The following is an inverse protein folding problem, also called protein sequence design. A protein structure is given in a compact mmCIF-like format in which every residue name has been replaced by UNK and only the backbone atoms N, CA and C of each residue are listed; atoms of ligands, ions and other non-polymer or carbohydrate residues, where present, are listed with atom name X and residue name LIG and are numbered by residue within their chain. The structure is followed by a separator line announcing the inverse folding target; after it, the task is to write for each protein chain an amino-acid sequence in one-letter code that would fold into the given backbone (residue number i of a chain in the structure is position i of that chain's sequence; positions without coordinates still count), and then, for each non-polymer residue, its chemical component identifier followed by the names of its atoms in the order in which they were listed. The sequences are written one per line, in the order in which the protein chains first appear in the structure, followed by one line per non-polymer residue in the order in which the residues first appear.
data_IF_635062970730
#
_entry.id   IF_635062970730
#
_cell.length_a   1.000
_cell.length_b   1.000
_cell.length_c   1.000
_cell.angle_alpha   90.00
_cell.angle_beta   90.00
_cell.angle_gamma   90.00
#
_symmetry.space_group_name_H-M   'P 1'
#
loop_
_entity.id
_entity.type
_entity.pdbx_description
1 polymer ?
#
# COMPACT_ATOMS: atom_id res chain seq x y z
N UNK A 1 18.16 -8.56 -16.97
CA UNK A 1 18.25 -7.32 -16.21
C UNK A 1 18.11 -6.79 -15.11
N UNK A 2 18.48 -6.01 -14.39
CA UNK A 2 17.95 -5.61 -12.89
C UNK A 2 16.55 -5.75 -12.79
N UNK A 3 15.56 -6.22 -11.88
CA UNK A 3 14.29 -5.97 -11.43
C UNK A 3 13.81 -4.65 -11.31
N UNK A 4 12.88 -3.98 -11.67
CA UNK A 4 12.35 -2.61 -11.52
C UNK A 4 11.53 -2.18 -10.24
N UNK A 5 12.05 -3.34 -9.58
CA UNK A 5 11.07 -2.90 -7.82
C UNK A 5 12.23 -3.71 -7.14
N UNK A 6 13.63 -2.86 -7.52
CA UNK A 6 15.23 -3.14 -6.46
C UNK A 6 14.70 -2.51 -5.23
N UNK A 7 14.74 -2.77 -4.43
CA UNK A 7 15.27 -2.02 -3.23
C UNK A 7 15.57 -1.08 -2.62
N UNK A 8 16.67 -1.39 -2.69
CA UNK A 8 17.92 0.05 -2.74
C UNK A 8 17.30 1.00 -3.15
N UNK A 9 16.93 1.27 -4.59
CA UNK A 9 16.73 1.89 -5.37
C UNK A 9 14.87 2.73 -4.79
N UNK A 10 14.48 1.67 -4.39
CA UNK A 10 12.99 1.76 -3.64
C UNK A 10 13.56 2.83 -2.45
N UNK A 11 13.85 2.66 -1.53
CA UNK A 11 14.44 3.14 -0.26
C UNK A 11 15.18 4.64 -0.79
N UNK A 12 15.96 4.69 -1.88
CA UNK A 12 17.08 6.17 -1.97
C UNK A 12 15.44 6.83 -3.08
N UNK A 13 15.10 6.30 -3.98
CA UNK A 13 13.46 7.32 -4.20
C UNK A 13 13.11 7.88 -3.30
N UNK A 14 12.16 7.07 -2.30
CA UNK A 14 11.51 7.89 -0.78
C UNK A 14 12.09 8.51 -0.08
N UNK A 15 13.35 8.44 0.61
CA UNK A 15 14.19 9.02 1.27
C UNK A 15 14.76 10.31 0.34
N UNK A 16 15.01 10.68 -1.11
CA UNK A 16 15.26 11.55 -1.56
C UNK A 16 13.99 12.03 -1.80
N UNK A 17 12.82 11.75 -1.57
CA UNK A 17 11.63 12.95 -2.46
C UNK A 17 9.93 13.08 -1.57
N UNK A 18 10.13 11.98 -0.61
CA UNK A 18 9.43 11.95 0.47
C UNK A 18 9.21 13.51 0.76
N UNK A 19 10.31 14.77 1.27
CA UNK A 19 9.89 16.16 1.83
C UNK A 19 9.22 16.57 0.73
N UNK A 20 9.40 16.30 -0.66
CA UNK A 20 8.57 17.28 -1.94
C UNK A 20 7.70 16.15 -2.11
N UNK A 21 7.34 15.54 -1.77
CA UNK A 21 5.76 14.63 -2.10
C UNK A 21 5.10 15.13 -0.82
N UNK A 22 5.94 15.58 0.29
CA UNK A 22 4.88 16.03 1.48
C UNK A 22 4.46 17.83 1.37
N UNK A 23 5.26 18.30 0.37
CA UNK A 23 5.18 19.88 0.26
C UNK A 23 4.42 20.14 -0.66
N UNK A 24 4.35 19.14 -2.14
CA UNK A 24 4.01 19.35 -3.56
C UNK A 24 2.72 18.35 -3.36
N UNK A 25 2.56 17.01 -3.02
CA UNK A 25 1.13 16.65 -2.91
C UNK A 25 0.16 16.78 -1.69
N UNK A 26 0.98 16.38 -0.72
CA UNK A 26 0.01 16.67 0.93
C UNK A 26 0.64 15.40 1.95
N UNK A 27 -0.39 15.49 2.62
CA UNK A 27 0.03 14.88 3.84
C UNK A 27 -0.35 12.97 3.56
N UNK A 28 -1.02 12.73 2.87
CA UNK A 28 -1.52 10.88 1.82
C UNK A 28 -0.98 11.11 0.57
N UNK A 29 -0.14 10.21 0.39
CA UNK A 29 0.88 9.91 -0.97
C UNK A 29 -0.24 8.70 -1.78
N UNK A 30 -1.29 8.35 -1.16
CA UNK A 30 -2.30 7.15 -2.13
C UNK A 30 -3.20 8.35 -2.50
N UNK A 31 -3.71 7.66 -3.68
CA UNK A 31 -5.34 8.34 -4.27
C UNK A 31 -6.11 9.04 -3.84
N UNK A 32 -6.96 9.86 -4.47
CA UNK A 32 -8.25 10.00 -3.58
C UNK A 32 -9.23 9.24 -4.16
N UNK A 33 -10.37 9.25 -2.80
CA UNK A 33 -11.73 8.26 -3.71
C UNK A 33 -12.72 10.06 -3.41
N UNK A 34 -13.27 10.06 -5.05
CA UNK A 34 -14.21 11.00 -4.88
C UNK A 34 -15.70 10.47 -5.51
N UNK A 35 -16.29 10.84 -4.20
CA UNK A 35 -17.92 10.68 -4.08
C UNK A 35 -18.41 11.54 -5.24
N UNK A 36 -18.84 12.69 -5.09
CA UNK A 36 -19.31 13.44 -5.70
C UNK A 36 -18.89 14.04 -7.16
N UNK A 37 -17.01 13.90 -6.66
CA UNK A 37 -16.83 14.62 -8.02
C UNK A 37 -15.50 15.85 -7.81
N UNK A 38 -16.09 16.93 -6.75
CA UNK A 38 -15.62 17.81 -6.55
C UNK A 38 -15.28 18.32 -5.20
N UNK A 39 -14.89 17.11 -4.65
CA UNK A 39 -14.28 17.11 -3.32
C UNK A 39 -12.54 17.33 -3.53
N UNK A 40 -12.22 18.64 -2.43
CA UNK A 40 -10.80 18.72 -2.25
C UNK A 40 -9.87 17.41 -2.24
N UNK A 41 -8.83 17.48 -2.81
CA UNK A 41 -7.55 16.50 -2.59
C UNK A 41 -7.50 15.31 -1.39
N UNK A 42 -7.35 16.33 -0.61
CA UNK A 42 -7.31 16.11 0.57
C UNK A 42 -8.97 15.39 1.39
N UNK A 43 -9.48 16.05 1.06
CA UNK A 43 -10.95 15.12 1.24
C UNK A 43 -11.09 13.62 0.62
N UNK A 44 -10.84 13.81 -0.71
CA UNK A 44 -10.86 12.59 -1.43
C UNK A 44 -9.69 11.37 -0.90
N UNK A 45 -8.44 12.00 -0.18
CA UNK A 45 -7.99 11.43 0.05
C UNK A 45 -8.50 10.54 1.67
N UNK A 46 -9.24 11.28 2.60
CA UNK A 46 -9.67 10.98 3.41
C UNK A 46 -10.95 9.96 3.24
N UNK A 47 -11.22 10.17 2.22
CA UNK A 47 -12.49 9.43 1.53
C UNK A 47 -12.31 7.78 1.54
N UNK A 48 -10.61 7.76 0.89
CA UNK A 48 -10.35 6.90 0.52
C UNK A 48 -10.33 5.81 1.88
N UNK A 49 -9.43 6.33 2.67
CA UNK A 49 -9.23 5.79 3.89
C UNK A 49 -10.38 5.32 4.79
N UNK A 50 -11.60 6.02 4.85
CA UNK A 50 -12.93 5.73 5.27
C UNK A 50 -13.38 4.81 4.41
N UNK A 51 -13.60 4.59 3.15
CA UNK A 51 -14.12 3.34 2.53
C UNK A 51 -13.39 1.82 2.91
N UNK A 52 -11.89 2.00 2.78
CA UNK A 52 -11.22 0.82 2.86
C UNK A 52 -12.35 0.37 4.42
N UNK A 53 -11.90 1.81 5.58
CA UNK A 53 -11.91 1.34 6.68
C UNK A 53 -13.62 0.60 7.19
N UNK A 54 -14.63 1.15 6.38
CA UNK A 54 -15.71 0.55 6.24
C UNK A 54 -16.23 -0.58 5.61
N UNK A 55 -15.21 -1.13 4.44
CA UNK A 55 -15.22 -2.49 4.26
C UNK A 55 -14.28 -3.61 4.94
N UNK A 56 -13.27 -2.85 5.63
CA UNK A 56 -12.82 -3.67 6.87
C UNK A 56 -13.21 -4.08 8.19
N UNK A 57 -14.53 -3.36 8.73
CA UNK A 57 -15.15 -2.78 9.21
C UNK A 57 -14.00 -2.76 10.59
N UNK A 58 -13.60 -1.77 10.80
CA UNK A 58 -12.53 -1.16 12.12
C UNK A 58 -13.31 -0.61 12.99
N UNK A 59 -12.59 -1.24 13.92
CA UNK A 59 -13.77 -0.70 15.35
C UNK A 59 -12.74 -0.04 16.31
N UNK A 60 -13.23 0.68 17.28
CA UNK A 60 -12.44 1.24 18.18
C UNK A 60 -11.98 0.58 19.36
N UNK A 61 -10.23 0.52 19.32
CA UNK A 61 -9.23 -0.34 19.99
C UNK A 61 -8.46 -1.49 19.41
N UNK A 62 -9.13 -1.65 17.89
CA UNK A 62 -8.87 -2.10 16.72
C UNK A 62 -6.70 -2.31 16.72
N UNK A 63 -6.48 -3.50 16.57
CA UNK A 63 -4.93 -3.65 16.98
C UNK A 63 -4.58 -3.47 15.02
N UNK A 64 -3.97 -2.24 14.55
CA UNK A 64 -4.08 -2.74 13.26
C UNK A 64 -2.35 -2.44 13.07
N UNK A 65 -1.79 -3.25 12.02
CA UNK A 65 -0.96 -2.74 10.94
C UNK A 65 -0.49 -2.47 9.98
N UNK A 66 -0.33 -1.27 10.15
CA UNK A 66 -0.06 -0.14 8.49
C UNK A 66 1.42 -1.13 7.85
N UNK A 67 1.15 -1.44 7.11
CA UNK A 67 2.01 -2.21 6.23
C UNK A 67 2.61 -1.26 4.95
N UNK A 68 3.66 -0.74 5.19
CA UNK A 68 4.47 0.53 3.94
C UNK A 68 3.27 1.55 4.15
N UNK A 69 3.48 2.52 5.54
CA UNK A 69 2.87 3.24 6.34
C UNK A 69 3.32 4.95 5.54
N UNK A 70 4.51 4.50 4.99
CA UNK A 70 4.68 6.37 4.45
C UNK A 70 5.53 6.65 5.63
N UNK A 71 5.01 8.23 5.51
CA UNK A 71 5.43 9.27 6.48
C UNK A 71 4.26 9.24 7.69
N UNK A 72 3.11 8.24 7.57
CA UNK A 72 2.33 7.98 8.81
C UNK A 72 1.28 8.58 8.51
N UNK A 73 1.01 9.24 7.84
CA UNK A 73 -0.39 10.12 7.59
C UNK A 73 -1.80 8.96 8.13
N UNK A 74 -1.69 7.64 7.11
CA UNK A 74 -2.60 7.16 7.39
C UNK A 74 -2.96 6.51 8.88
N UNK A 75 -1.54 6.19 8.84
CA UNK A 75 -1.60 5.69 10.82
C UNK A 75 -1.79 6.38 11.75
N UNK A 76 -1.82 7.69 11.31
CA UNK A 76 -1.93 8.67 12.54
C UNK A 76 -3.69 9.00 12.44
N UNK A 77 -4.53 9.12 11.19
CA UNK A 77 -5.82 8.89 10.80
C UNK A 77 -6.66 7.89 11.97
N UNK A 78 -6.38 6.79 10.95
CA UNK A 78 -6.94 5.36 11.87
C UNK A 78 -6.37 5.47 13.37
N UNK A 79 -5.49 6.12 14.24
CA UNK A 79 -5.34 6.26 15.48
C UNK A 79 -6.51 6.88 16.23
N UNK A 80 -6.61 8.38 15.31
CA UNK A 80 -7.27 9.73 15.60
C UNK A 80 -8.93 9.21 15.52
N UNK A 81 -9.08 8.70 14.12
CA UNK A 81 -10.63 8.75 13.88
C UNK A 81 -10.91 7.66 14.30
N UNK A 82 -10.45 6.42 14.39
CA UNK A 82 -11.35 5.43 14.78
C UNK A 82 -10.73 4.58 16.18
N UNK A 83 -9.89 5.36 16.54
CA UNK A 83 -9.57 5.07 18.54
C UNK A 83 -8.79 3.86 18.68
N UNK A 84 -7.96 3.45 16.95
CA UNK A 84 -7.44 2.20 16.72
C UNK A 84 -5.98 2.19 17.42
N UNK A 85 -5.26 0.97 18.01
CA UNK A 85 -4.03 1.04 18.02
C UNK A 85 -2.81 0.66 17.09
N UNK A 86 -2.54 1.50 16.90
CA UNK A 86 -1.48 1.28 15.11
C UNK A 86 -0.10 1.19 14.93
N UNK A 87 0.63 0.16 14.58
CA UNK A 87 1.85 -0.07 14.40
C UNK A 87 1.77 0.06 13.01
N UNK A 88 2.82 1.37 12.47
CA UNK A 88 3.46 1.74 11.01
C UNK A 88 4.70 0.83 10.99
N UNK A 89 4.49 0.26 9.69
CA UNK A 89 5.98 -0.01 9.15
C UNK A 89 6.38 0.73 8.01
N UNK A 90 7.63 0.94 7.56
CA UNK A 90 8.11 1.54 6.36
C UNK A 90 9.69 0.96 6.64
N UNK A 91 10.25 1.23 5.13
CA UNK A 91 11.37 0.65 4.27
C UNK A 91 12.03 1.76 4.25
N UNK A 92 11.82 3.08 4.53
CA UNK A 92 12.58 4.13 4.25
C UNK A 92 13.30 5.19 5.75
N UNK A 93 14.24 5.15 6.34
CA UNK A 93 14.58 5.90 7.01
C UNK A 93 14.34 7.55 7.62
N UNK A 94 14.14 8.25 6.31
CA UNK A 94 13.78 9.21 5.84
C UNK A 94 11.82 9.42 6.27
N UNK A 95 11.06 8.63 5.75
CA UNK A 95 9.86 8.52 5.86
C UNK A 95 9.39 8.06 7.90
N UNK A 96 10.28 7.20 8.12
CA UNK A 96 10.19 7.07 9.45
C UNK A 96 10.00 7.97 10.65
N UNK A 97 11.61 8.98 10.67
CA UNK A 97 11.61 10.07 10.62
C UNK A 97 10.69 11.09 10.90
N UNK A 98 9.78 11.48 9.91
CA UNK A 98 8.66 12.39 9.03
C UNK A 98 7.52 11.50 10.27
N UNK A 99 7.27 9.87 10.26
CA UNK A 99 5.64 10.03 10.66
C UNK A 99 6.20 9.90 12.30
N UNK A 100 7.79 9.43 12.89
CA UNK A 100 7.45 9.80 14.12
C UNK A 100 7.24 11.21 14.80
N UNK A 101 8.10 12.17 13.99
CA UNK A 101 7.86 13.65 13.63
C UNK A 101 6.10 14.19 14.12
N UNK A 102 5.60 14.03 12.97
CA UNK A 102 4.16 13.94 12.55
C UNK A 102 3.26 13.05 14.22
N UNK A 103 3.50 12.02 14.50
CA UNK A 103 3.02 11.71 15.93
C UNK A 103 3.05 12.46 17.20
N UNK A 104 4.66 12.81 17.33
CA UNK A 104 4.78 13.95 18.21
C UNK A 104 4.15 14.90 18.31
N UNK A 105 4.51 15.89 17.24
CA UNK A 105 3.33 16.82 16.94
C UNK A 105 1.75 17.20 17.24
N UNK A 106 0.81 15.81 16.63
CA UNK A 106 -0.15 15.69 16.62
C UNK A 106 -0.43 14.67 18.57
N UNK A 107 0.31 14.46 19.43
CA UNK A 107 0.52 13.44 20.47
C UNK A 107 -0.89 12.91 20.39
N UNK A 108 -0.27 11.76 19.33
CA UNK A 108 -0.76 10.37 19.46
C UNK A 108 0.15 9.34 19.32
N UNK A 109 -0.13 7.98 20.12
CA UNK A 109 0.33 7.17 20.73
C UNK A 109 0.26 6.11 19.35
N UNK A 110 1.11 6.18 18.61
CA UNK A 110 1.23 5.75 17.32
C UNK A 110 2.92 4.81 17.12
N UNK A 111 2.94 3.67 17.37
CA UNK A 111 4.16 3.00 16.75
C UNK A 111 4.95 2.94 15.39
N UNK A 112 6.14 3.29 15.37
CA UNK A 112 6.33 3.32 13.91
C UNK A 112 8.06 2.80 14.33
N UNK A 113 8.08 1.74 12.75
CA UNK A 113 9.38 0.98 12.90
C UNK A 113 10.28 1.15 11.61
N UNK A 114 11.21 0.96 11.52
CA UNK A 114 11.98 0.69 10.29
C UNK A 114 12.01 -0.49 10.01
N UNK A 115 11.04 -1.37 9.23
CA UNK A 115 11.20 -2.45 8.96
C UNK A 115 10.93 -3.04 7.30
N UNK A 116 11.48 -3.79 6.56
CA UNK A 116 11.08 -4.26 5.59
C UNK A 116 9.96 -5.18 5.53
N UNK A 117 8.69 -5.25 4.83
CA UNK A 117 7.72 -5.85 4.87
C UNK A 117 7.53 -7.19 4.23
N UNK A 118 8.53 -7.68 3.35
CA UNK A 118 9.09 -8.70 3.19
C UNK A 118 9.54 -10.17 4.20
N UNK A 119 9.97 -9.07 5.25
CA UNK A 119 11.05 -10.10 6.08
C UNK A 119 10.56 -9.17 8.09
N UNK A 120 8.93 -9.30 7.28
CA UNK A 120 8.31 -8.97 9.24
C UNK A 120 8.37 -9.87 10.07
N UNK A 121 9.05 -9.35 11.36
CA UNK A 121 9.06 -10.40 12.95
C UNK A 121 8.43 -9.59 13.43
N UNK A 122 7.17 -10.48 14.29
CA UNK A 122 6.15 -9.85 15.15
C UNK A 122 6.02 -10.70 16.26
N UNK A 123 6.17 -10.68 17.87
CA UNK A 123 5.52 -11.59 18.52
C UNK A 123 3.81 -11.43 18.52
N UNK A 124 3.18 -10.67 18.41
CA UNK A 124 2.12 -10.70 18.62
C UNK A 124 0.91 -10.57 16.95
N UNK A 125 -0.48 -11.00 16.98
CA UNK A 125 -0.54 -10.76 16.02
C UNK A 125 -1.93 -9.70 16.03
N UNK A 126 -2.52 -8.92 14.90
CA UNK A 126 -3.42 -7.73 14.47
C UNK A 126 -4.49 -8.39 14.22
N UNK A 127 -5.81 -7.23 14.39
CA UNK A 127 -7.18 -7.19 14.04
C UNK A 127 -7.03 -7.15 12.77
N UNK A 128 -6.36 -6.32 12.36
CA UNK A 128 -6.22 -5.63 10.70
C UNK A 128 -4.71 -5.57 9.72
N UNK A 129 -4.44 -6.28 9.34
CA UNK A 129 -3.01 -5.66 8.29
C UNK A 129 -4.21 -4.84 7.31
N UNK A 130 -3.35 -3.47 7.42
CA UNK A 130 -4.04 -2.59 6.09
C UNK A 130 -2.72 -2.32 5.25
N UNK A 131 -2.91 -2.10 3.85
CA UNK A 131 -1.82 -1.96 2.81
C UNK A 131 -2.62 -1.25 1.96
N UNK A 132 -1.48 0.29 1.54
CA UNK A 132 -1.97 0.96 0.58
C UNK A 132 -1.00 1.54 -0.03
N UNK A 133 -1.07 0.78 -1.46
CA UNK A 133 0.01 1.06 -2.65
C UNK A 133 1.35 0.89 -2.24
N UNK A 134 1.39 0.00 -1.52
CA UNK A 134 2.76 -0.88 -1.37
C UNK A 134 3.38 -1.83 -1.60
N UNK A 135 2.14 -3.40 -1.93
CA UNK A 135 2.64 -4.58 -2.28
C UNK A 135 2.86 -4.52 -3.50
N UNK A 136 2.60 -3.54 -4.57
CA UNK A 136 2.89 -3.55 -6.05
C UNK A 136 4.69 -3.46 -6.05
N UNK A 137 5.14 -3.14 -4.96
CA UNK A 137 7.15 -2.67 -4.67
C UNK A 137 7.56 -4.17 -4.33
N UNK A 138 6.74 -5.04 -4.34
CA UNK A 138 7.64 -6.30 -3.22
C UNK A 138 7.93 -7.42 -4.24
N UNK A 139 9.13 -7.81 -4.06
CA UNK A 139 9.96 -8.82 -5.24
C UNK A 139 9.18 -10.23 -4.93
N UNK A 140 8.57 -10.62 -3.29
CA UNK A 140 7.92 -12.07 -3.42
C UNK A 140 6.72 -11.90 -2.86
N UNK A 141 6.20 -11.16 -3.47
CA UNK A 141 4.51 -11.35 -3.10
C UNK A 141 3.57 -12.90 -2.50
N UNK A 142 4.64 -13.83 -2.86
CA UNK A 142 3.77 -15.32 -2.52
C UNK A 142 3.90 -15.41 -0.85
N UNK A 143 5.62 -15.07 -0.57
CA UNK A 143 6.45 -15.22 0.79
C UNK A 143 5.31 -14.20 1.63
N UNK A 144 5.59 -12.65 0.78
CA UNK A 144 5.00 -11.70 1.69
C UNK A 144 2.80 -12.35 2.10
N UNK A 145 2.72 -12.85 1.43
CA UNK A 145 1.00 -13.26 1.89
C UNK A 145 1.09 -14.18 2.86
N UNK A 146 1.99 -14.95 2.60
CA UNK A 146 2.05 -16.00 3.19
C UNK A 146 2.33 -15.71 4.97
N UNK A 147 3.45 -14.93 5.09
CA UNK A 147 3.97 -14.57 6.06
C UNK A 147 2.97 -13.47 6.72
N UNK A 148 2.28 -12.35 5.84
CA UNK A 148 1.28 -11.55 6.61
C UNK A 148 -0.08 -12.81 6.68
N UNK A 149 -0.41 -13.68 6.48
CA UNK A 149 -1.41 -14.07 6.77
C UNK A 149 -1.23 -14.85 8.14
N UNK A 150 -0.26 -15.07 8.92
CA UNK A 150 -0.17 -15.33 10.10
C UNK A 150 -0.05 -14.03 11.25
N UNK A 151 0.61 -13.24 11.00
CA UNK A 151 0.04 -11.98 12.12
C UNK A 151 -1.55 -11.79 11.98
N UNK A 152 -2.43 -12.00 11.38
CA UNK A 152 -3.85 -12.05 11.80
C UNK A 152 -4.36 -12.74 13.24
N UNK A 153 -5.31 -12.11 13.99
CA UNK A 153 -6.32 -12.68 14.81
C UNK A 153 -6.80 -13.82 14.38
N UNK A 154 -7.17 -14.87 14.82
CA UNK A 154 -7.98 -15.68 14.46
C UNK A 154 -9.97 -14.65 14.16
N UNK A 155 -10.09 -14.73 13.06
CA UNK A 155 -11.48 -13.62 12.39
C UNK A 155 -10.36 -12.22 11.95
N UNK A 156 -9.48 -12.49 12.39
CA UNK A 156 -8.44 -10.79 11.62
C UNK A 156 -8.73 -10.38 10.09
N UNK A 157 -8.90 -9.10 9.90
CA UNK A 157 -8.81 -8.85 8.24
C UNK A 157 -7.49 -8.08 7.82
N UNK A 158 -7.39 -8.44 6.23
CA UNK A 158 -6.62 -8.14 5.57
C UNK A 158 -7.28 -6.95 4.48
N UNK A 159 -6.91 -5.64 4.79
CA UNK A 159 -7.17 -4.42 4.07
C UNK A 159 -6.16 -3.85 2.88
N UNK A 160 -6.34 -4.17 1.61
CA UNK A 160 -5.27 -3.76 0.27
C UNK A 160 -6.25 -3.06 -0.30
N UNK A 161 -5.46 -1.46 -0.89
CA UNK A 161 -5.71 -1.24 -1.71
C UNK A 161 -4.47 -1.39 -2.27
N UNK A 162 -4.14 -1.65 -3.95
CA UNK A 162 -3.21 -1.81 -5.04
C UNK A 162 -3.40 -1.10 -6.19
N UNK A 163 -2.40 -1.34 -6.90
CA UNK A 163 -2.45 -0.89 -8.86
C UNK A 163 -2.01 -2.30 -9.29
N UNK A 164 -3.13 -2.46 -10.37
CA UNK A 164 -3.44 -3.71 -10.70
C UNK A 164 -2.78 -3.13 -12.65
N UNK A 165 -2.57 -4.46 -13.36
CA UNK A 165 -2.84 -4.46 -14.65
C UNK A 165 -4.26 -5.03 -14.82
N UNK A 166 -4.48 -4.83 -16.32
CA UNK A 166 -5.79 -5.78 -16.85
C UNK A 166 -5.00 -7.14 -17.01
N UNK A 167 -5.65 -8.09 -17.02
CA UNK A 167 -5.11 -9.60 -17.30
C UNK A 167 -5.31 -9.47 -19.15
N UNK A 168 -4.79 -10.55 -19.62
CA UNK A 168 -4.74 -10.95 -20.65
C UNK A 168 -4.37 -9.55 -21.89
N UNK A 169 -3.09 -8.90 -21.38
CA UNK A 169 -2.60 -7.88 -22.36
C UNK A 169 -1.93 -8.10 -23.18
N UNK A 170 -1.87 -7.94 -24.23
CA UNK A 170 -1.36 -7.97 -25.67
C UNK A 170 0.19 -7.58 -25.69
N UNK A 171 1.46 -7.94 -25.85
CA UNK A 171 2.50 -7.41 -26.01
C UNK A 171 2.50 -6.03 -26.57
N UNK A 172 1.97 -5.52 -26.98
CA UNK A 172 1.81 -4.06 -27.69
C UNK A 172 1.16 -3.15 -26.58
N UNK A 173 0.02 -3.80 -25.81
CA UNK A 173 -0.16 -2.94 -24.44
C UNK A 173 0.19 -3.05 -23.58
N UNK A 174 1.20 -3.91 -23.46
CA UNK A 174 2.00 -4.01 -22.28
C UNK A 174 2.97 -3.32 -22.47
N UNK A 175 3.83 -3.21 -23.12
CA UNK A 175 4.94 -2.17 -23.95
C UNK A 175 4.44 -1.07 -23.33
N UNK A 176 3.07 -0.38 -24.08
CA UNK A 176 2.75 0.60 -24.09
C UNK A 176 1.63 1.46 -22.80
N UNK A 177 1.31 0.55 -21.50
CA UNK A 177 0.86 1.02 -20.59
C UNK A 177 1.75 0.65 -19.26
N UNK A 178 2.07 -0.76 -19.33
CA UNK A 178 2.27 -1.03 -18.14
C UNK A 178 4.23 -1.13 -17.84
N UNK A 179 4.92 -1.34 -19.15
CA UNK A 179 6.47 -1.31 -18.69
C UNK A 179 6.90 -0.08 -18.85
N UNK A 180 6.17 1.42 -19.06
CA UNK A 180 6.83 2.56 -18.44
C UNK A 180 5.92 2.90 -17.20
N UNK A 181 4.86 2.03 -16.44
CA UNK A 181 4.64 2.40 -14.86
C UNK A 181 5.76 1.51 -14.22
N UNK A 182 5.81 0.21 -14.42
CA UNK A 182 6.77 -0.71 -14.05
C UNK A 182 8.20 -0.06 -13.42
N UNK A 183 8.30 0.52 -14.40
CA UNK A 183 10.01 1.21 -14.50
C UNK A 183 10.22 2.27 -13.79
N UNK A 184 8.81 3.26 -14.23
CA UNK A 184 8.91 4.66 -13.62
C UNK A 184 8.35 4.49 -12.69
N UNK A 185 7.73 3.92 -11.73
CA UNK A 185 7.33 3.26 -10.14
C UNK A 185 7.59 2.75 -10.00
N UNK A 186 8.82 2.33 -10.25
CA UNK A 186 9.50 0.74 -9.20
C UNK A 186 9.06 0.01 -8.91
N UNK A 187 7.38 -0.19 -9.51
CA UNK A 187 6.52 -1.12 -9.04
C UNK A 187 6.98 -2.75 -9.94
N UNK A 188 6.17 -4.04 -9.98
CA UNK A 188 5.81 -5.14 -10.74
C UNK A 188 4.05 -5.14 -10.69
N UNK A 189 3.66 -4.75 -11.57
CA UNK A 189 2.14 -4.80 -11.32
C UNK A 189 1.37 -6.17 -11.89
N UNK A 190 0.66 -6.82 -10.92
CA UNK A 190 0.03 -7.78 -11.04
C UNK A 190 -1.34 -7.84 -11.48
N UNK A 191 -2.46 -8.64 -11.70
CA UNK A 191 -3.32 -8.91 -12.07
C UNK A 191 -4.07 -8.91 -10.95
N UNK A 192 -5.83 -8.56 -10.33
CA UNK A 192 -5.96 -8.47 -9.30
C UNK A 192 -6.24 -9.99 -8.94
N UNK A 193 -6.41 -11.14 -9.92
CA UNK A 193 -6.64 -12.31 -9.41
C UNK A 193 -5.81 -13.15 -8.93
N UNK A 194 -4.23 -12.41 -8.87
CA UNK A 194 -3.14 -12.82 -8.37
C UNK A 194 -3.31 -12.96 -7.10
N UNK A 195 -3.75 -11.24 -6.20
CA UNK A 195 -3.85 -11.20 -5.46
C UNK A 195 -5.47 -12.40 -4.33
N UNK A 196 -5.87 -12.86 -5.11
CA UNK A 196 -7.18 -13.63 -4.77
C UNK A 196 -6.59 -14.56 -4.52
N UNK A 197 -5.74 -14.84 -5.34
CA UNK A 197 -5.18 -16.36 -4.99
C UNK A 197 -3.97 -16.42 -3.96
N UNK A 198 -3.35 -15.36 -3.75
CA UNK A 198 -2.55 -15.33 -2.51
C UNK A 198 -2.72 -15.26 -1.42
N UNK A 199 -4.38 -14.50 -1.05
CA UNK A 199 -5.21 -14.32 0.32
C UNK A 199 -5.80 -16.08 0.48
N UNK A 200 -6.31 -16.26 -0.67
CA UNK A 200 -7.27 -17.69 -0.60
C UNK A 200 -6.52 -19.00 -0.35
N UNK A 201 -5.31 -19.02 -0.58
CA UNK A 201 -4.47 -19.95 -0.66
C UNK A 201 -3.61 -20.57 0.89
N UNK A 202 -3.54 -18.91 1.49
CA UNK A 202 -3.18 -18.28 2.71
C UNK A 202 -4.18 -18.39 3.60
N UNK A 203 -5.37 -19.14 3.27
CA UNK A 203 -6.85 -19.54 4.48
C UNK A 203 -7.47 -18.01 4.54
N UNK A 204 -7.37 -17.33 3.59
CA UNK A 204 -7.85 -15.94 3.87
C UNK A 204 -9.50 -16.05 2.88
N UNK A 205 -10.55 -16.17 3.50
CA UNK A 205 -11.83 -15.87 2.47
C UNK A 205 -11.96 -14.31 2.44
N UNK A 206 -12.24 -13.84 0.59
CA UNK A 206 -12.86 -12.73 0.29
C UNK A 206 -13.97 -12.31 0.50
N UNK A 207 -13.69 -10.94 1.22
CA UNK A 207 -15.51 -10.40 1.47
C UNK A 207 -15.79 -9.61 0.67
N UNK A 208 -14.76 -8.47 0.14
CA UNK A 208 -14.91 -7.32 -0.49
C UNK A 208 -14.03 -7.49 -1.94
N UNK A 209 -14.04 -7.15 -3.04
CA UNK A 209 -13.08 -7.18 -4.20
C UNK A 209 -13.85 -5.51 -5.12
N UNK A 210 -13.21 -4.70 -4.82
CA UNK A 210 -13.63 -3.63 -5.89
C UNK A 210 -12.72 -2.96 -6.71
N UNK A 211 -13.11 -2.29 -8.23
CA UNK A 211 -12.58 -1.54 -8.96
C UNK A 211 -12.59 -0.07 -8.56
N UNK A 212 -11.42 0.61 -8.44
CA UNK A 212 -12.20 1.96 -7.70
C UNK A 212 -11.48 2.77 -9.07
N UNK A 213 -10.98 2.68 -9.75
CA UNK A 213 -11.06 3.25 -11.22
C UNK A 213 -11.72 4.75 -11.19
N UNK A 214 -13.26 4.49 -11.28
CA UNK A 214 -14.47 5.71 -11.36
C UNK A 214 -13.82 6.79 -10.55
N UNK A 215 -13.51 6.23 -9.38
CA UNK A 215 -13.90 7.37 -7.81
C UNK A 215 -12.42 7.96 -7.54
N UNK A 216 -11.14 7.39 -8.32
CA UNK A 216 -10.26 7.70 -7.89
C UNK A 216 -9.30 8.51 -9.20
N UNK A 217 -9.64 8.34 -10.51
CA UNK A 217 -9.13 8.66 -11.57
C UNK A 217 -8.61 10.50 -11.43
N UNK A 218 -9.24 11.13 -10.78
CA UNK A 218 -9.26 12.35 -10.72
C UNK A 218 -7.52 12.81 -10.20
N UNK A 219 -6.89 11.50 -9.47
CA UNK A 219 -5.83 12.05 -9.17
C UNK A 219 -4.89 12.22 -9.83
N UNK A 220 -5.06 11.11 -11.14
CA UNK A 220 -4.06 11.59 -11.98
C UNK A 220 -3.99 12.90 -12.96
N UNK A 221 -5.45 13.02 -13.33
CA UNK A 221 -5.63 14.52 -13.47
C UNK A 221 -4.92 15.84 -12.66
N UNK A 222 -5.28 15.45 -11.36
CA UNK A 222 -4.40 16.73 -10.65
C UNK A 222 -2.53 16.26 -10.18
N UNK A 223 -2.28 15.09 -10.40
CA UNK A 223 -0.96 15.21 -10.65
C UNK A 223 -0.34 15.31 -11.92
N UNK A 224 -1.06 15.18 -13.09
CA UNK A 224 -0.19 16.20 -13.91
C UNK A 224 -0.27 17.44 -14.32
N UNK A 225 -1.47 18.05 -13.58
CA UNK A 225 -1.54 19.52 -13.18
C UNK A 225 0.15 19.92 -12.36
N UNK A 226 0.31 19.26 -11.50
CA UNK A 226 1.38 19.87 -10.31
C UNK A 226 2.81 19.69 -11.37
N UNK A 227 2.80 18.53 -12.25
CA UNK A 227 3.83 18.69 -13.08
C UNK A 227 3.97 19.06 -14.48
N UNK A 228 2.96 19.99 -14.15
CA UNK A 228 3.00 21.31 -15.80
C UNK A 228 3.43 22.40 -14.94
N UNK A 229 3.84 22.64 -14.17
CA UNK A 229 4.87 23.81 -12.81
C UNK A 229 6.19 23.36 -13.77
N UNK A 230 6.62 24.74 -14.31
CA UNK A 230 8.36 24.45 -14.84
C UNK A 230 9.07 24.73 -13.24
N UNK A 231 8.87 25.20 -12.46
CA UNK A 231 9.44 25.35 -11.21
C UNK A 231 10.18 23.40 -10.89
N UNK A 232 8.38 22.41 -10.77
CA UNK A 232 8.98 21.04 -11.05
C UNK A 232 10.32 20.79 -11.69
N UNK A 233 10.21 21.08 -13.13
CA UNK A 233 10.55 20.15 -13.75
C UNK A 233 12.06 20.82 -13.78
N UNK A 234 12.37 21.77 -12.90
CA UNK A 234 13.86 22.53 -12.61
C UNK A 234 14.75 21.38 -10.88
N UNK A 235 13.57 21.09 -10.79
CA UNK A 235 13.53 20.16 -9.51
C UNK A 235 14.27 18.72 -10.36
N UNK A 236 13.31 18.99 -11.52
CA UNK A 236 13.37 16.99 -12.38
C UNK A 236 14.77 17.38 -12.60
N UNK A 237 15.48 17.83 -13.23
CA UNK A 237 16.72 18.36 -13.71
C UNK A 237 17.62 17.84 -12.65
N UNK A 238 17.56 18.29 -11.97
CA UNK A 238 18.55 18.48 -10.55
C UNK A 238 18.56 16.89 -9.91
N UNK A 239 17.36 16.04 -9.77
CA UNK A 239 17.00 14.68 -9.42
C UNK A 239 17.55 13.76 -10.28
N UNK A 240 17.59 14.02 -11.57
CA UNK A 240 18.58 12.88 -12.76
C UNK A 240 17.32 12.63 -13.69
N UNK A 241 17.79 11.49 -14.46
CA UNK A 241 16.64 10.73 -15.52
C UNK A 241 16.02 10.03 -15.04
N UNK A 242 16.26 9.34 -13.88
CA UNK A 242 15.25 8.34 -12.92
C UNK A 242 13.96 8.85 -12.72
N UNK A 243 14.30 10.05 -12.40
CA UNK A 243 12.64 11.09 -11.85
C UNK A 243 11.78 11.30 -12.92
N UNK A 244 13.05 11.80 -14.19
CA UNK A 244 12.06 11.76 -15.36
C UNK A 244 11.20 10.95 -15.86
N UNK A 245 11.62 9.79 -16.09
CA UNK A 245 10.94 8.43 -16.25
C UNK A 245 10.08 8.36 -15.34
N UNK A 246 10.12 8.67 -14.08
CA UNK A 246 8.89 8.88 -12.76
C UNK A 246 7.75 9.69 -12.93
N UNK A 247 7.70 10.97 -13.59
CA UNK A 247 7.09 11.71 -14.18
C UNK A 247 6.31 11.62 -14.91
N UNK A 248 7.43 10.57 -16.09
CA UNK A 248 6.07 9.97 -17.66
C UNK A 248 5.81 9.01 -17.26
N UNK A 249 5.54 8.19 -16.54
CA UNK A 249 4.71 7.18 -16.08
C UNK A 249 3.01 8.28 -15.69
N UNK A 250 3.14 9.06 -14.67
CA UNK A 250 2.26 9.67 -14.91
C UNK A 250 1.12 9.78 -15.64
N UNK A 251 1.46 10.21 -17.01
CA UNK A 251 0.65 10.23 -18.24
C UNK A 251 -0.03 9.09 -18.61
N UNK A 252 1.09 7.84 -18.86
CA UNK A 252 0.51 6.26 -19.14
C UNK A 252 -0.28 6.12 -17.63
N UNK A 253 -0.09 6.44 -16.75
CA UNK A 253 -1.11 5.63 -16.36
C UNK A 253 -2.20 6.80 -15.74
N UNK A 254 -2.55 7.51 -16.29
CA UNK A 254 -3.75 8.37 -16.78
C UNK A 254 -4.64 7.36 -18.04
N UNK A 255 -3.78 7.27 -18.81
CA UNK A 255 -4.30 6.92 -20.32
C UNK A 255 -4.80 5.42 -20.10
N UNK A 256 -3.81 4.33 -19.28
CA UNK A 256 -3.99 3.32 -18.27
C UNK A 256 -5.49 2.92 -17.66
N UNK A 257 -5.59 3.97 -17.01
CA UNK A 257 -7.08 4.38 -16.24
C UNK A 257 -8.01 4.53 -17.28
N UNK A 258 -8.05 5.30 -17.80
CA UNK A 258 -9.00 5.66 -19.20
C UNK A 258 -9.25 4.02 -20.30
N UNK A 259 -8.29 3.52 -20.46
CA UNK A 259 -8.27 2.44 -21.49
C UNK A 259 -8.40 0.96 -20.70
N UNK A 260 -8.70 1.26 -19.77
CA UNK A 260 -8.88 0.19 -18.54
C UNK A 260 -8.09 -0.58 -18.41
N UNK A 261 -6.93 -0.69 -19.04
CA UNK A 261 -5.24 -1.64 -19.12
C UNK A 261 -4.67 -1.52 -17.55
N UNK A 262 -5.10 -0.32 -17.11
CA UNK A 262 -4.44 -0.12 -15.85
C UNK A 262 -5.79 0.00 -14.32
N UNK A 263 -6.14 -1.07 -13.27
CA UNK A 263 -6.75 -0.74 -12.61
C UNK A 263 -6.37 -0.27 -11.20
N UNK A 264 -6.91 0.37 -10.00
CA UNK A 264 -6.85 0.89 -8.90
C UNK A 264 -7.88 -0.22 -8.10
N UNK A 265 -7.38 -0.87 -7.01
CA UNK A 265 -8.34 -2.44 -6.73
C UNK A 265 -8.12 -2.58 -5.05
N UNK A 266 -9.08 -2.58 -4.46
CA UNK A 266 -9.45 -3.08 -3.03
C UNK A 266 -9.71 -4.80 -3.13
N UNK A 267 -9.06 -4.70 -1.77
CA UNK A 267 -9.14 -6.60 -1.18
C UNK A 267 -9.50 -6.03 0.35
N UNK A 268 -10.83 -6.80 0.54
CA UNK A 268 -10.80 -7.28 1.67
C UNK A 268 -10.41 -8.90 2.52
N UNK A 269 -9.83 -9.16 2.92
CA UNK A 269 -9.92 -11.06 3.38
C UNK A 269 -10.03 -11.25 4.66
N UNK A 270 -10.76 -11.77 5.15
CA UNK A 270 -10.93 -12.80 6.57
C UNK A 270 -10.64 -13.85 6.83
N UNK A 271 -9.79 -14.31 7.94
CA UNK A 271 -8.71 -15.66 8.14
C UNK A 271 -10.18 -16.38 8.94
N UNK A 272 -10.57 -17.26 7.89
CA UNK A 272 -11.52 -18.25 8.13
C UNK A 272 -11.44 -19.31 9.56
N UNK A 273 -12.55 -19.37 10.29
CA UNK A 273 -12.68 -19.78 11.44
C UNK A 273 -11.75 -21.23 11.71
N UNK A 274 -12.17 -21.87 10.17
CA UNK A 274 -12.10 -23.21 10.98
C UNK A 274 -10.24 -23.35 10.68
N UNK A 275 -9.81 -22.56 9.87
CA UNK A 275 -8.16 -22.50 9.80
C UNK A 275 -7.44 -21.88 11.33
N UNK A 276 -7.91 -21.12 11.86
CA UNK A 276 -7.36 -20.76 13.37
C UNK A 276 -7.10 -22.03 13.99
N UNK A 277 -7.77 -23.13 13.97
CA UNK A 277 -7.39 -24.36 14.59
C UNK A 277 -6.37 -25.06 14.61
N UNK A 278 -6.13 -25.03 13.80
CA UNK A 278 -4.97 -25.85 12.44
C UNK A 278 -3.96 -25.59 12.95
N UNK A 279 -3.73 -23.79 13.39
CA UNK A 279 -2.57 -23.04 13.09
C UNK A 279 -2.25 -23.23 14.72
N UNK A 280 -2.92 -22.90 15.43
CA UNK A 280 -3.09 -23.56 16.72
C UNK A 280 -2.71 -25.25 17.33
N UNK A 281 -2.84 -26.07 16.98
CA UNK A 281 -2.65 -27.40 16.85
C UNK A 281 -1.08 -27.44 16.47
N UNK A 282 -0.68 -26.92 15.72
CA UNK A 282 0.59 -27.21 14.71
C UNK A 282 2.00 -26.63 16.11
N UNK A 283 1.68 -25.29 16.62
CA UNK A 283 2.50 -24.42 17.90
C UNK A 283 2.52 -25.88 18.84
N UNK A 284 1.73 -26.40 19.59
CA UNK A 284 1.87 -27.57 20.37
C UNK A 284 2.42 -28.46 20.40
N UNK A 285 2.81 -28.78 19.29
CA UNK A 285 3.70 -30.07 18.48
C UNK A 285 5.12 -29.50 18.55
N UNK A 286 5.39 -28.41 18.67
CA UNK A 286 6.54 -27.69 18.68
C UNK A 286 7.71 -28.36 19.85
N UNK A 287 6.87 -27.83 21.10
CA UNK A 287 7.18 -27.81 22.27
C UNK A 287 7.26 -29.68 22.82
N UNK A 288 6.90 -30.34 22.53
CA UNK A 288 6.99 -31.48 23.21
C UNK A 288 7.94 -32.58 22.61
N UNK A 289 9.11 -31.76 22.95
CA UNK A 289 9.74 -33.21 22.72
C UNK A 289 11.80 -33.05 22.98
N UNK A 290 11.88 -33.19 24.37
CA UNK A 290 12.63 -33.17 25.21
C UNK A 290 12.94 -33.54 26.63
N UNK A 291 12.77 -34.70 26.65
CA UNK A 291 12.74 -34.97 28.51
C UNK A 291 13.53 -36.63 28.30
N UNK A 292 14.46 -36.38 28.96
CA UNK A 292 15.66 -37.50 28.89
C UNK A 292 17.28 -36.71 28.81
#
# INVERSE_FOLDING_TARGET
MPRTNDKHRIIEHYDTLSPYYRSLWGEHLHHGYWIHGDESKEQAQLQLIDHLAQRTSVKPGSDILDIGCGFGATSLYLARHFNAAVTGITISPVQLQMAMQAAATQHLDVQFLLMDAEAMQFQKQFDVLWSVESISHYQDRRQFFASAAKLLKPGGRFAIIDWFKKGNLTRAETRKFIDPIDKGMMVELSVMDDYERFLTSNGLQITHREILNKHCAKTWDLSLDIISDKAFWALAAKLGTHFVSYLKAFQVIRAGFASGNFAYGLFVAQVQSNVAEKWDRTSDRADGGLAV
#
